data_IF_326022627097
#
_entry.id   IF_326022627097
#
_cell.length_a   1.000
_cell.length_b   1.000
_cell.length_c   1.000
_cell.angle_alpha   90.00
_cell.angle_beta   90.00
_cell.angle_gamma   90.00
#
_symmetry.space_group_name_H-M   'P 1'
#
loop_
_entity.id
_entity.type
_entity.pdbx_description
1 polymer ?
#
# COMPACT_ATOMS: atom_id res chain seq x y z
N UNK A 1 -0.58 -0.45 13.12
CA UNK A 1 -1.09 -1.69 12.26
C UNK A 1 -0.26 -2.94 12.42
N UNK A 2 -0.30 -4.42 12.29
CA UNK A 2 0.42 -5.01 12.38
C UNK A 2 0.36 -5.88 11.02
N UNK A 3 1.75 -6.12 10.54
CA UNK A 3 1.90 -7.16 9.31
C UNK A 3 2.86 -7.70 9.34
N UNK A 4 3.24 -8.78 9.02
CA UNK A 4 4.59 -10.08 9.75
C UNK A 4 4.88 -9.96 10.95
N UNK A 5 3.93 -10.16 11.67
CA UNK A 5 3.95 -10.28 13.32
C UNK A 5 4.40 -9.05 13.78
N UNK A 6 5.32 -7.72 12.66
CA UNK A 6 5.48 -6.35 13.45
C UNK A 6 4.40 -5.18 13.65
N UNK A 7 4.47 -4.40 14.54
CA UNK A 7 3.60 -3.36 14.68
C UNK A 7 4.32 -2.31 13.83
N UNK A 8 3.44 -1.66 13.41
CA UNK A 8 4.01 -0.16 12.63
C UNK A 8 2.82 0.82 12.52
N UNK A 9 3.80 2.03 13.04
CA UNK A 9 2.97 3.35 12.85
C UNK A 9 2.09 3.72 12.10
N UNK A 10 1.00 3.95 11.71
CA UNK A 10 0.08 4.29 10.45
C UNK A 10 0.25 6.27 10.19
N UNK A 11 0.60 6.59 8.82
CA UNK A 11 0.60 7.71 8.35
C UNK A 11 -0.26 7.71 7.48
N UNK A 12 -1.09 8.71 7.45
CA UNK A 12 -2.41 9.30 6.07
C UNK A 12 -1.24 9.63 5.18
N UNK A 13 -1.48 9.05 4.71
CA UNK A 13 -0.85 9.64 2.75
C UNK A 13 -1.75 9.43 1.65
N UNK A 14 -0.97 10.12 1.05
CA UNK A 14 -1.68 10.09 -0.79
C UNK A 14 -0.86 9.58 -1.85
N UNK A 15 0.12 9.12 -1.23
CA UNK A 15 1.13 8.72 -1.87
C UNK A 15 1.88 7.63 -1.75
N UNK A 16 1.91 6.57 -2.57
CA UNK A 16 2.56 5.35 -2.21
C UNK A 16 3.64 4.98 -3.61
N UNK A 17 4.13 4.03 -3.30
CA UNK A 17 5.57 3.31 -4.70
C UNK A 17 5.03 1.94 -4.32
N UNK A 18 6.05 0.95 -5.33
CA UNK A 18 6.31 0.04 -4.92
C UNK A 18 7.27 -0.49 -4.36
N UNK A 19 6.83 -1.50 -3.07
CA UNK A 19 7.59 -2.08 -1.78
C UNK A 19 7.31 -1.99 -0.68
N UNK A 20 6.39 -0.30 -0.83
CA UNK A 20 6.04 -0.03 0.25
C UNK A 20 5.04 -0.73 1.05
N UNK A 21 4.92 -0.74 2.24
CA UNK A 21 3.70 -1.28 3.09
C UNK A 21 3.30 -0.44 3.65
N UNK A 22 1.48 -0.85 2.40
CA UNK A 22 0.56 0.33 2.97
C UNK A 22 -0.66 -0.55 3.90
N UNK A 23 -1.31 0.34 4.01
CA UNK A 23 -3.00 0.04 3.92
C UNK A 23 -4.14 0.78 3.34
N UNK A 24 -4.74 0.58 2.24
CA UNK A 24 -5.74 1.02 1.45
C UNK A 24 -6.68 0.09 1.97
N UNK A 25 -7.87 1.22 2.18
CA UNK A 25 -9.32 0.59 2.35
C UNK A 25 -9.33 -0.86 3.97
N UNK A 26 -8.30 -0.82 4.49
CA UNK A 26 -8.10 -1.54 5.65
C UNK A 26 -7.59 -2.88 5.51
N UNK A 27 -7.37 -3.14 3.94
CA UNK A 27 -6.32 -4.14 3.54
C UNK A 27 -4.78 -4.00 3.42
N UNK A 28 -3.80 -4.72 4.71
CA UNK A 28 -2.58 -4.64 4.83
C UNK A 28 -1.84 -5.11 3.87
N UNK A 29 -0.79 -4.66 3.35
CA UNK A 29 0.02 -5.32 2.07
C UNK A 29 1.21 -4.55 2.07
N UNK A 30 1.81 -5.34 1.44
CA UNK A 30 3.06 -4.53 0.48
C UNK A 30 2.93 -4.33 -0.95
N UNK A 31 3.21 -3.22 -1.58
CA UNK A 31 2.82 -2.81 -2.67
C UNK A 31 3.61 -3.53 -4.18
N UNK A 32 2.90 -4.55 -4.46
CA UNK A 32 3.33 -5.39 -5.77
C UNK A 32 3.53 -5.07 -6.45
N UNK A 33 2.39 -4.53 -7.14
CA UNK A 33 1.96 -3.66 -8.50
C UNK A 33 1.37 -2.68 -8.42
N UNK A 34 1.56 -1.68 -9.63
CA UNK A 34 0.69 -0.27 -9.97
C UNK A 34 0.53 -0.43 -11.12
N UNK A 35 -1.29 -0.54 -11.51
CA UNK A 35 -1.54 -0.96 -12.32
C UNK A 35 -2.33 0.34 -13.10
N UNK A 36 -3.03 0.66 -14.20
CA UNK A 36 -3.55 1.93 -14.65
C UNK A 36 -5.16 1.83 -13.91
N UNK A 37 -5.95 1.28 -13.32
CA UNK A 37 -6.99 0.79 -12.65
C UNK A 37 -6.68 0.03 -11.48
N UNK A 38 -5.87 -0.41 -11.15
CA UNK A 38 -5.82 -0.86 -9.71
C UNK A 38 -4.38 -0.85 -8.97
N UNK A 39 -4.07 -1.40 -7.88
CA UNK A 39 -2.78 -1.60 -7.14
C UNK A 39 -3.21 -2.85 -6.39
N UNK A 40 -1.87 -3.86 -6.56
CA UNK A 40 -1.83 -4.95 -5.94
C UNK A 40 -1.48 -5.32 -4.83
N UNK A 41 -1.78 -5.26 -3.69
CA UNK A 41 -1.29 -5.30 -2.43
C UNK A 41 -1.25 -7.19 -1.84
N UNK A 42 -0.18 -7.22 -1.48
CA UNK A 42 0.00 -8.92 -1.21
C UNK A 42 0.34 -8.96 0.35
N UNK A 43 -0.71 -9.39 1.37
CA UNK A 43 -0.89 -9.84 2.59
C UNK A 43 0.27 -10.23 3.28
N UNK A 44 0.21 -11.07 4.41
CA UNK A 44 1.13 -11.36 5.27
C UNK A 44 1.15 -13.01 5.13
N UNK A 45 0.47 -13.45 4.65
CA UNK A 45 0.06 -15.10 4.00
C UNK A 45 0.34 -15.07 2.52
N UNK A 46 0.62 -13.93 1.61
CA UNK A 46 1.45 -14.29 0.69
C UNK A 46 0.01 -14.24 -0.74
N UNK A 47 -1.32 -14.07 0.11
CA UNK A 47 -2.15 -13.79 -0.78
C UNK A 47 -2.27 -12.08 -1.39
N UNK A 48 -2.71 -11.89 -2.91
CA UNK A 48 -2.73 -10.94 -3.58
C UNK A 48 -4.35 -10.24 -3.63
N UNK A 49 -4.04 -9.19 -3.30
CA UNK A 49 -5.80 -8.26 -3.15
C UNK A 49 -5.41 -7.25 -4.08
N UNK A 50 -6.40 -7.28 -5.42
CA UNK A 50 -6.77 -6.17 -6.09
C UNK A 50 -7.39 -5.02 -5.46
N UNK A 51 -6.77 -3.63 -5.58
CA UNK A 51 -7.64 -2.60 -4.88
C UNK A 51 -7.52 -2.06 -6.27
N UNK A 52 -8.68 -1.56 -6.25
CA UNK A 52 -9.74 -0.42 -7.58
C UNK A 52 -9.36 0.98 -6.92
N UNK A 53 -8.21 1.56 -7.90
CA UNK A 53 -7.92 3.16 -7.57
C UNK A 53 -8.91 4.13 -7.35
N UNK A 54 -10.06 3.84 -8.07
CA UNK A 54 -11.08 5.04 -8.21
C UNK A 54 -12.09 4.80 -6.66
N UNK A 55 -11.63 4.06 -6.20
CA UNK A 55 -12.57 3.13 -4.83
C UNK A 55 -11.68 3.21 -3.60
N UNK A 56 -10.68 3.91 -3.49
CA UNK A 56 -9.91 3.85 -2.07
C UNK A 56 -10.58 5.44 -1.51
N UNK A 57 -10.68 4.87 -0.62
CA UNK A 57 -11.39 5.69 0.28
C UNK A 57 -10.51 6.35 1.81
N UNK A 58 -9.52 5.43 2.16
CA UNK A 58 -8.54 5.24 3.13
C UNK A 58 -6.99 4.96 2.66
N UNK A 59 -6.12 5.63 3.11
CA UNK A 59 -4.49 5.30 2.61
C UNK A 59 -3.66 5.67 4.03
N UNK A 60 -3.29 4.29 4.37
CA UNK A 60 -2.19 4.54 5.68
C UNK A 60 -0.66 4.22 5.21
N UNK A 61 0.79 5.27 4.73
CA UNK A 61 1.62 4.71 4.91
C UNK A 61 1.91 3.78 6.31
N UNK A 62 2.80 2.41 5.93
CA UNK A 62 3.25 1.89 7.32
C UNK A 62 4.63 1.88 7.38
N UNK A 63 5.24 1.60 6.48
CA UNK A 63 6.74 1.82 6.30
C UNK A 63 6.90 2.00 4.28
N UNK A 64 7.91 3.21 4.47
CA UNK A 64 8.23 3.76 3.10
C UNK A 64 9.79 2.61 2.87
N UNK A 65 9.59 2.28 2.06
CA UNK A 65 11.46 1.27 1.66
C UNK A 65 12.16 2.29 0.99
N UNK A 66 11.51 3.11 -0.06
CA UNK A 66 12.90 4.14 -0.80
C UNK A 66 11.97 5.90 -0.44
N UNK A 67 12.71 6.49 -0.28
CA UNK A 67 11.79 8.04 -0.02
C UNK A 67 11.92 8.34 -1.46
N UNK A 68 12.36 8.55 -2.48
CA UNK A 68 12.47 8.69 -3.85
C UNK A 68 11.87 7.61 -4.59
N UNK A 69 11.42 6.61 -4.50
CA UNK A 69 10.66 5.70 -5.22
C UNK A 69 10.30 6.53 -6.48
N UNK A 70 10.96 6.08 -7.60
CA UNK A 70 10.60 6.58 -9.15
C UNK A 70 8.85 5.87 -9.33
N UNK A 71 8.91 4.97 -8.91
CA UNK A 71 7.38 4.18 -9.53
C UNK A 71 6.51 4.34 -8.05
N UNK A 72 6.52 6.09 -7.70
CA UNK A 72 5.09 6.06 -6.64
C UNK A 72 4.22 6.61 -7.78
N UNK A 73 2.76 6.58 -7.29
CA UNK A 73 1.78 7.32 -7.64
C UNK A 73 1.31 8.22 -6.64
N UNK A 74 0.53 9.30 -7.14
CA UNK A 74 -0.28 10.06 -6.47
C UNK A 74 -2.00 9.19 -6.22
N UNK A 75 -2.27 9.17 -5.43
CA UNK A 75 -3.68 8.19 -4.35
C UNK A 75 -5.18 9.88 -5.10
N UNK A 76 -5.94 9.35 -5.49
CA UNK A 76 -7.00 10.10 -6.07
C UNK A 76 -7.53 10.46 -4.44
#
# INVERSE_FOLDING_TARGET
MIFNGKRYNEYETNIIGLDDIVCLNGTIGYVDAIMYDYILLVDDKGKAHRIDKNNIQSAFMLSQIFRNNLSSILLN
#
